data_IF_235289276579
#
_entry.id   IF_235289276579
#
_cell.length_a   1.000
_cell.length_b   1.000
_cell.length_c   1.000
_cell.angle_alpha   90.00
_cell.angle_beta   90.00
_cell.angle_gamma   90.00
#
_symmetry.space_group_name_H-M   'P 1'
#
loop_
_entity.id
_entity.type
_entity.pdbx_description
1 polymer ?
#
# COMPACT_ATOMS: atom_id res chain seq x y z
N UNK A 1 -6.94 6.12 -1.25
CA UNK A 1 -7.75 5.16 0.13
C UNK A 1 -6.27 6.39 0.55
N UNK A 2 -7.18 7.21 1.74
CA UNK A 2 -6.61 7.98 3.07
C UNK A 2 -5.79 7.47 3.79
N UNK A 3 -4.82 7.47 4.32
CA UNK A 3 -4.30 6.60 5.41
C UNK A 3 -4.24 8.01 5.88
N UNK A 4 -4.80 7.77 7.33
CA UNK A 4 -4.34 9.24 8.35
C UNK A 4 -5.03 8.42 9.47
N UNK A 5 -4.05 9.22 10.85
CA UNK A 5 -4.94 9.30 11.94
C UNK A 5 -6.20 9.36 12.43
N UNK A 6 -6.49 8.11 13.41
CA UNK A 6 -8.08 8.43 13.63
C UNK A 6 -8.18 8.26 15.63
N UNK A 7 -9.38 8.69 16.13
CA UNK A 7 -9.68 8.39 17.56
C UNK A 7 -9.32 7.03 18.08
N UNK A 8 -9.36 6.02 16.91
CA UNK A 8 -8.95 4.88 17.09
C UNK A 8 -7.47 4.58 17.37
N UNK A 9 -6.92 4.84 16.34
CA UNK A 9 -5.36 4.51 16.08
C UNK A 9 -4.41 5.48 15.70
N UNK A 10 -3.36 5.84 16.35
CA UNK A 10 -2.20 6.55 15.91
C UNK A 10 -1.31 6.13 14.42
N UNK A 11 -0.95 6.47 13.94
CA UNK A 11 0.28 6.30 12.89
C UNK A 11 1.38 6.46 13.74
N UNK A 12 2.02 5.01 13.31
CA UNK A 12 3.80 5.41 13.75
C UNK A 12 4.83 6.74 13.62
N UNK A 13 4.61 7.40 12.27
CA UNK A 13 5.08 8.33 12.04
C UNK A 13 4.36 9.33 11.08
N UNK A 14 4.98 10.49 10.93
CA UNK A 14 3.87 11.49 9.67
C UNK A 14 4.17 11.05 8.58
N UNK A 15 5.70 10.22 7.68
CA UNK A 15 5.34 9.63 6.89
C UNK A 15 4.82 8.81 6.34
N UNK A 16 3.56 7.96 7.54
CA UNK A 16 2.92 6.87 7.26
C UNK A 16 1.19 7.71 7.30
N UNK A 17 0.91 9.11 7.13
CA UNK A 17 -0.04 9.72 6.61
C UNK A 17 0.20 9.92 5.49
N UNK A 18 -0.38 9.38 4.53
CA UNK A 18 -0.65 9.60 3.08
C UNK A 18 -1.92 9.24 2.46
N UNK A 19 -2.03 9.58 0.71
CA UNK A 19 -3.28 8.77 -0.34
C UNK A 19 -2.48 8.30 -0.80
N UNK A 20 -2.95 6.81 -0.93
CA UNK A 20 -2.87 6.04 -2.25
C UNK A 20 -4.07 5.73 -2.93
N UNK A 21 -3.87 5.15 -4.60
CA UNK A 21 -4.74 5.33 -5.33
C UNK A 21 -5.24 3.78 -4.98
N UNK A 22 -6.69 3.60 -5.57
CA UNK A 22 -6.94 1.91 -5.68
C UNK A 22 -6.23 1.87 -7.45
N UNK A 23 -5.78 0.71 -7.22
CA UNK A 23 -5.65 -0.32 -8.67
C UNK A 23 -6.79 -0.29 -9.14
N UNK A 24 -6.86 -0.22 -10.75
CA UNK A 24 -8.10 -0.17 -11.20
C UNK A 24 -8.88 -1.38 -11.40
N UNK A 25 -8.09 -2.91 -10.80
CA UNK A 25 -8.53 -4.23 -10.37
C UNK A 25 -9.48 -3.77 -8.96
N UNK A 26 -8.71 -3.75 -8.15
CA UNK A 26 -10.04 -3.06 -7.16
C UNK A 26 -10.81 -2.14 -6.88
N UNK A 27 -10.67 -1.01 -8.17
CA UNK A 27 -12.30 0.01 -8.23
C UNK A 27 -13.19 -1.20 -8.86
N UNK A 28 -12.99 -1.63 -9.48
CA UNK A 28 -13.90 -2.46 -9.70
C UNK A 28 -14.66 -3.37 -9.52
N UNK A 29 -13.86 -4.05 -8.50
CA UNK A 29 -14.53 -5.75 -7.35
C UNK A 29 -14.78 -4.27 -6.25
N UNK A 30 -14.76 -3.69 -6.30
CA UNK A 30 -15.07 -2.79 -4.98
C UNK A 30 -16.34 -1.77 -5.10
N UNK A 31 -16.63 -1.73 -6.10
CA UNK A 31 -17.55 -0.27 -6.86
C UNK A 31 -19.07 -0.79 -6.48
N UNK A 32 -19.48 -2.05 -6.01
CA UNK A 32 -20.91 -2.87 -5.89
C UNK A 32 -21.16 -2.85 -4.15
N UNK A 33 -19.85 -2.66 -2.96
CA UNK A 33 -20.26 -3.16 -2.08
C UNK A 33 -19.58 -2.49 -0.91
N UNK A 34 -19.02 -1.10 -1.40
CA UNK A 34 -18.09 -0.09 -0.33
C UNK A 34 -19.83 0.68 0.59
N UNK A 35 -19.52 0.10 1.79
CA UNK A 35 -20.55 0.87 3.03
C UNK A 35 -19.91 2.46 2.53
N UNK A 36 -20.91 3.34 2.53
CA UNK A 36 -20.99 4.61 2.69
C UNK A 36 -20.69 5.35 4.24
N UNK A 37 -20.12 4.49 5.08
CA UNK A 37 -19.72 5.16 6.19
C UNK A 37 -19.04 3.53 7.28
N UNK A 38 -18.69 4.11 7.86
CA UNK A 38 -18.14 2.81 9.31
C UNK A 38 -16.98 2.19 8.69
N UNK A 39 -16.77 0.66 8.88
CA UNK A 39 -15.89 -0.33 8.56
C UNK A 39 -16.28 -0.49 7.41
N UNK A 40 -15.20 -0.69 6.18
CA UNK A 40 -14.76 -1.69 4.97
C UNK A 40 -15.42 -2.39 4.80
N UNK A 41 -14.31 -3.09 6.40
CA UNK A 41 -15.24 -4.81 6.15
C UNK A 41 -15.16 -5.05 7.93
N UNK A 42 -16.86 -4.72 8.35
CA UNK A 42 -17.11 -4.64 9.68
C UNK A 42 -16.68 -6.03 10.54
N UNK A 43 -16.57 -7.19 9.83
CA UNK A 43 -16.40 -8.75 10.01
C UNK A 43 -15.12 -9.12 9.94
N UNK A 44 -13.77 -8.16 9.39
CA UNK A 44 -13.22 -8.25 9.08
C UNK A 44 -11.71 -8.11 10.60
N UNK A 45 -11.07 -9.19 11.20
CA UNK A 45 -10.04 -8.97 11.85
C UNK A 45 -9.18 -9.43 11.90
N UNK A 46 -7.94 -8.44 12.72
CA UNK A 46 -6.00 -8.70 12.31
C UNK A 46 -6.05 -10.55 11.99
N UNK A 47 -6.60 -10.98 13.18
CA UNK A 47 -6.67 -12.60 13.59
C UNK A 47 -7.10 -13.23 12.21
N UNK A 48 -8.68 -13.01 11.47
CA UNK A 48 -8.66 -13.48 10.59
C UNK A 48 -8.27 -13.33 9.60
N UNK A 49 -7.65 -12.26 8.70
CA UNK A 49 -6.63 -11.73 7.90
C UNK A 49 -5.55 -12.79 7.67
N UNK A 50 -4.84 -13.06 9.21
CA UNK A 50 -3.70 -14.14 9.23
C UNK A 50 -4.53 -15.31 9.42
N UNK A 51 -4.83 -16.21 10.11
CA UNK A 51 -6.09 -17.11 9.39
C UNK A 51 -6.27 -17.66 8.20
N UNK A 52 -6.80 -16.60 7.58
CA UNK A 52 -7.39 -16.80 5.99
C UNK A 52 -5.87 -16.59 5.19
N UNK A 53 -4.69 -16.08 5.12
CA UNK A 53 -3.38 -15.87 4.58
C UNK A 53 -2.66 -17.49 4.81
N UNK A 54 -2.74 -18.05 6.19
CA UNK A 54 -1.93 -18.81 6.94
C UNK A 54 -2.81 -20.48 6.27
N UNK A 55 -4.57 -20.14 5.72
CA UNK A 55 -4.62 -21.20 4.78
C UNK A 55 -4.48 -21.69 3.20
N UNK A 56 -4.13 -19.73 2.67
CA UNK A 56 -3.66 -19.87 1.16
C UNK A 56 -2.95 -20.36 1.25
N UNK A 57 -1.43 -20.17 2.20
CA UNK A 57 -0.49 -20.80 1.90
C UNK A 57 -0.52 -22.34 2.16
N UNK A 58 -1.24 -22.95 2.67
CA UNK A 58 -1.51 -24.25 2.69
C UNK A 58 -1.98 -25.08 0.99
N UNK A 59 -2.42 -24.15 0.35
CA UNK A 59 -3.34 -24.08 -0.89
C UNK A 59 -2.31 -23.66 -1.82
N UNK A 60 -1.50 -22.68 -1.52
CA UNK A 60 -0.18 -22.64 -2.65
C UNK A 60 1.15 -22.57 -2.09
N UNK A 61 2.04 -23.68 -2.37
CA UNK A 61 3.03 -24.37 -2.22
C UNK A 61 4.33 -22.71 -2.32
N UNK A 62 4.08 -21.93 -3.43
CA UNK A 62 4.93 -20.79 -3.94
C UNK A 62 4.77 -19.56 -2.63
N UNK A 63 3.92 -19.93 -1.78
CA UNK A 63 3.49 -19.10 -0.39
C UNK A 63 4.68 -19.36 0.42
N UNK A 64 5.12 -20.34 0.76
CA UNK A 64 5.83 -20.90 1.33
C UNK A 64 6.70 -19.75 2.12
N UNK A 65 6.89 -20.02 3.26
CA UNK A 65 7.55 -18.97 4.17
C UNK A 65 7.39 -17.29 4.28
N UNK A 66 5.95 -17.13 2.94
CA UNK A 66 5.88 -15.78 3.75
C UNK A 66 4.87 -15.72 4.76
N UNK A 67 4.20 -14.54 4.84
CA UNK A 67 3.10 -13.63 5.88
C UNK A 67 2.90 -12.90 5.42
N UNK A 68 1.63 -12.09 5.47
CA UNK A 68 0.62 -11.16 5.04
C UNK A 68 1.55 -10.49 4.83
N UNK A 69 2.47 -9.85 5.42
CA UNK A 69 3.44 -8.58 5.21
C UNK A 69 4.20 -8.60 4.01
N UNK A 70 4.59 -9.38 3.99
CA UNK A 70 5.24 -10.33 2.67
C UNK A 70 4.67 -9.14 1.21
N UNK A 71 2.71 -9.42 1.43
CA UNK A 71 2.83 -8.46 0.40
C UNK A 71 3.32 -6.90 0.09
N UNK A 72 3.42 -6.52 0.67
CA UNK A 72 4.40 -4.99 0.77
C UNK A 72 5.93 -5.05 0.84
N UNK A 73 6.02 -6.27 1.01
CA UNK A 73 7.69 -6.42 0.43
C UNK A 73 7.32 -6.79 -1.32
N UNK A 74 6.71 -7.41 -1.52
CA UNK A 74 6.25 -8.14 -2.91
C UNK A 74 6.09 -6.45 -4.05
N UNK A 75 4.99 -5.86 -3.12
CA UNK A 75 4.62 -4.38 -3.96
C UNK A 75 6.04 -3.86 -3.91
N UNK A 76 6.95 -3.08 -3.02
CA UNK A 76 8.50 -2.85 -2.82
C UNK A 76 9.10 -3.41 -4.32
N UNK A 77 8.87 -4.63 -4.48
CA UNK A 77 10.33 -5.34 -5.59
C UNK A 77 9.89 -5.20 -6.84
N UNK A 78 8.04 -4.92 -6.87
CA UNK A 78 7.56 -4.86 -7.90
C UNK A 78 8.23 -3.30 -8.81
N UNK A 79 7.76 -2.48 -8.22
CA UNK A 79 8.16 -0.76 -8.26
C UNK A 79 9.86 -0.88 -8.07
N UNK A 80 10.82 -1.67 -7.69
CA UNK A 80 11.89 -1.62 -8.07
C UNK A 80 12.58 -2.28 -9.23
N UNK A 81 11.84 -3.66 -9.80
CA UNK A 81 11.96 -4.04 -11.12
C UNK A 81 11.68 -3.25 -12.19
N UNK A 82 10.45 -2.22 -12.19
CA UNK A 82 9.82 -1.50 -13.10
C UNK A 82 10.67 -0.36 -13.54
N UNK A 83 11.91 0.39 -12.43
CA UNK A 83 12.94 1.62 -12.25
C UNK A 83 11.86 2.28 -11.29
N UNK A 84 10.77 2.32 -10.71
CA UNK A 84 9.83 3.34 -10.03
C UNK A 84 11.23 3.61 -8.89
N UNK A 85 11.89 5.14 -8.70
CA UNK A 85 12.30 5.73 -7.84
C UNK A 85 12.02 5.19 -6.58
N UNK A 86 13.11 4.97 -5.50
CA UNK A 86 12.87 4.61 -4.28
C UNK A 86 11.94 5.70 -3.34
N UNK A 87 12.10 6.77 -3.71
CA UNK A 87 11.72 7.91 -2.93
C UNK A 87 9.86 7.94 -3.42
N UNK A 88 9.57 7.49 -4.61
CA UNK A 88 7.57 7.03 -5.12
C UNK A 88 7.44 5.93 -4.28
N UNK A 89 8.19 4.85 -4.64
CA UNK A 89 8.07 3.70 -3.46
C UNK A 89 7.96 3.94 -2.13
N UNK A 90 8.68 5.08 -1.85
CA UNK A 90 8.87 4.85 -0.34
C UNK A 90 7.55 5.98 0.08
N UNK A 91 6.97 6.84 -0.39
CA UNK A 91 5.89 7.67 -0.34
C UNK A 91 4.59 6.99 -0.66
N UNK A 92 4.12 6.02 -1.63
CA UNK A 92 3.11 4.88 -1.35
C UNK A 92 3.32 3.98 -0.19
N UNK A 93 4.24 3.50 0.59
CA UNK A 93 4.26 2.23 1.30
C UNK A 93 4.43 3.49 2.42
N UNK A 94 4.80 4.40 3.00
CA UNK A 94 4.69 5.15 4.24
C UNK A 94 6.04 4.77 4.74
N UNK A 95 7.23 4.63 4.31
CA UNK A 95 8.46 4.57 4.39
C UNK A 95 9.35 6.13 4.70
N UNK A 96 10.08 6.27 5.71
CA UNK A 96 10.63 7.45 5.28
C UNK A 96 11.89 7.11 4.59
N UNK A 97 11.80 8.02 3.37
CA UNK A 97 12.95 7.65 2.34
C UNK A 97 14.55 8.69 2.80
N UNK A 98 15.31 8.22 2.04
CA UNK A 98 16.91 8.91 2.31
C UNK A 98 16.49 10.24 2.29
N UNK A 99 16.11 10.51 0.64
CA UNK A 99 15.95 12.30 0.11
C UNK A 99 15.04 12.75 1.59
N UNK A 100 14.02 12.25 2.46
CA UNK A 100 13.27 12.80 3.91
C UNK A 100 14.32 13.40 4.63
N UNK A 101 15.54 13.03 4.68
CA UNK A 101 16.59 13.40 5.26
C UNK A 101 17.05 14.85 4.73
N UNK A 102 17.34 14.75 3.42
CA UNK A 102 18.27 15.89 2.59
C UNK A 102 17.30 17.08 2.65
N UNK A 103 16.56 17.47 3.66
CA UNK A 103 15.57 18.53 3.77
C UNK A 103 15.55 19.98 2.74
N UNK A 104 17.05 20.40 2.20
CA UNK A 104 16.94 21.26 1.77
C UNK A 104 16.35 21.60 0.30
N UNK A 105 16.61 20.46 -0.50
CA UNK A 105 16.36 20.80 -1.84
C UNK A 105 14.84 19.72 -2.16
N UNK A 106 14.51 19.00 -1.43
CA UNK A 106 13.42 18.19 -1.75
C UNK A 106 12.41 17.96 -0.46
N UNK A 107 13.07 18.43 0.66
CA UNK A 107 11.69 18.76 1.81
C UNK A 107 11.45 20.22 1.61
N UNK A 108 11.75 21.16 1.05
CA UNK A 108 11.67 22.14 1.23
C UNK A 108 10.52 23.02 -0.05
N UNK A 109 11.23 22.33 -1.41
CA UNK A 109 11.23 22.79 -2.39
C UNK A 109 10.03 22.08 -3.70
N UNK A 110 10.20 20.21 -2.82
CA UNK A 110 9.23 19.37 -3.70
C UNK A 110 8.05 19.60 -2.81
N UNK A 111 6.79 19.71 -3.85
CA UNK A 111 5.69 19.30 -3.84
C UNK A 111 5.37 17.34 -3.12
N UNK A 112 6.40 16.75 -3.15
CA UNK A 112 6.06 15.31 -3.37
C UNK A 112 5.76 14.59 -4.70
N UNK A 113 5.21 13.76 -4.56
CA UNK A 113 4.73 12.88 -6.10
C UNK A 113 3.39 13.24 -6.62
N UNK A 114 3.18 13.67 -7.84
CA UNK A 114 1.88 13.73 -7.55
C UNK A 114 0.58 12.78 -7.85
N UNK A 115 -0.54 12.75 -7.92
CA UNK A 115 -1.25 11.88 -7.32
C UNK A 115 -1.51 11.37 -9.00
N UNK A 116 -1.12 11.72 -10.03
CA UNK A 116 -1.15 11.17 -11.09
C UNK A 116 0.15 10.09 -11.44
N UNK A 117 1.10 10.64 -10.98
CA UNK A 117 2.01 9.87 -10.60
C UNK A 117 2.33 8.23 -9.66
N UNK A 118 1.72 8.70 -8.41
CA UNK A 118 0.94 7.63 -7.70
C UNK A 118 0.17 6.72 -8.24
N UNK A 119 -1.37 7.04 -9.55
CA UNK A 119 -1.44 6.16 -10.12
C UNK A 119 -0.56 5.49 -11.09
N UNK A 120 -0.06 6.04 -11.79
CA UNK A 120 1.04 5.42 -13.13
C UNK A 120 1.39 4.36 -12.25
N UNK A 121 1.97 4.17 -11.49
CA UNK A 121 3.10 3.55 -10.59
C UNK A 121 1.56 2.49 -9.74
N UNK A 122 1.02 2.38 -9.48
CA UNK A 122 -0.03 1.32 -9.27
C UNK A 122 -0.31 0.80 -10.00
N UNK A 123 -0.98 1.18 -10.95
CA UNK A 123 -1.53 0.69 -12.36
C UNK A 123 -0.75 -0.48 -12.70
N UNK A 124 1.08 0.50 -13.29
CA UNK A 124 2.07 -0.87 -13.42
C UNK A 124 2.01 -1.54 -12.68
N UNK A 125 1.68 -2.10 -11.67
CA UNK A 125 1.78 -3.09 -10.73
C UNK A 125 0.85 -4.46 -11.51
N UNK A 126 1.86 -5.32 -11.84
CA UNK A 126 0.99 -6.48 -12.57
C UNK A 126 0.42 -7.62 -11.55
N UNK A 127 -0.77 -8.01 -11.25
CA UNK A 127 -1.26 -8.22 -10.37
C UNK A 127 -1.61 -10.17 -11.33
N UNK A 128 -0.39 -11.30 -10.89
CA UNK A 128 -0.87 -12.31 -11.62
C UNK A 128 -2.41 -12.78 -11.50
N UNK A 129 -2.54 -13.84 -12.63
CA UNK A 129 -3.55 -14.43 -12.90
C UNK A 129 -5.19 -13.35 -13.26
N UNK A 130 -5.21 -11.90 -12.83
CA UNK A 130 -6.03 -11.24 -13.17
C UNK A 130 -5.83 -10.39 -14.40
#
# INVERSE_FOLDING_TARGET
VSIRPNAVRLLKSKAAEREVPLHGILEQLLDTTLPTSGRLFPYLTVDKVVKRYAYLRRLHPELHGTVFHSTRKWFITQCERTGVPEHFTASLVGHQSARSENKLTYGLYSAGISDAQKREIVEGVKVLGL
#
